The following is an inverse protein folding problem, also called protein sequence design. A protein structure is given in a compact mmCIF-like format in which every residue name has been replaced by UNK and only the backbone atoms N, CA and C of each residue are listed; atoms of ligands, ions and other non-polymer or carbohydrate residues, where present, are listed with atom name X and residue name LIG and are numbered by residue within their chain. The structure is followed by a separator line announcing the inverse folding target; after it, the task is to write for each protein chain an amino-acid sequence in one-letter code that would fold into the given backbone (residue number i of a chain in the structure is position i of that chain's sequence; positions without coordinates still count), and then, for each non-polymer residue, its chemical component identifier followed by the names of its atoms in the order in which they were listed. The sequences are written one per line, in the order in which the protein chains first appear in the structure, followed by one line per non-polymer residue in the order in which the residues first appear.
data_IF_119272808412
#
_entry.id   IF_119272808412
#
_cell.length_a   1.000
_cell.length_b   1.000
_cell.length_c   1.000
_cell.angle_alpha   90.00
_cell.angle_beta   90.00
_cell.angle_gamma   90.00
#
_symmetry.space_group_name_H-M   'P 1'
#
loop_
_entity.id
_entity.type
_entity.pdbx_description
1 polymer ?
#
# COMPACT_ATOMS: atom_id res chain seq x y z
N UNK A 1 -21.30 20.23 -61.60
CA UNK A 1 -21.85 18.87 -62.19
C UNK A 1 -22.65 18.42 -60.89
N UNK A 2 -23.71 17.82 -60.87
CA UNK A 2 -24.30 16.43 -60.16
C UNK A 2 -24.11 16.98 -58.67
N UNK A 3 -25.55 17.18 -57.49
CA UNK A 3 -26.07 16.91 -56.66
C UNK A 3 -26.14 15.54 -56.35
N UNK A 4 -26.86 15.18 -55.66
CA UNK A 4 -27.92 13.78 -54.99
C UNK A 4 -26.75 12.72 -53.57
N UNK A 5 -27.58 12.32 -52.50
CA UNK A 5 -28.60 12.70 -51.84
C UNK A 5 -28.37 11.54 -50.44
N UNK A 6 -29.07 11.75 -49.50
CA UNK A 6 -29.21 10.74 -48.22
C UNK A 6 -28.40 10.76 -47.27
N UNK A 7 -28.50 11.24 -45.64
CA UNK A 7 -29.79 10.37 -45.22
C UNK A 7 -29.61 8.94 -44.81
N UNK A 8 -30.19 8.79 -43.39
CA UNK A 8 -29.98 8.95 -42.25
C UNK A 8 -29.84 7.49 -41.41
N UNK A 9 -29.81 8.03 -40.06
CA UNK A 9 -30.25 7.00 -39.32
C UNK A 9 -29.16 6.09 -38.23
N UNK A 10 -29.02 6.87 -36.97
CA UNK A 10 -29.10 6.36 -36.17
C UNK A 10 -29.25 5.07 -35.39
N UNK A 11 -28.31 4.28 -34.58
CA UNK A 11 -28.69 3.38 -33.63
C UNK A 11 -27.37 3.24 -32.65
N UNK A 12 -28.23 3.81 -31.96
CA UNK A 12 -27.72 3.78 -30.05
C UNK A 12 -28.50 2.18 -29.64
N UNK A 13 -27.33 1.32 -28.77
CA UNK A 13 -27.98 0.32 -28.07
C UNK A 13 -26.19 0.07 -27.48
N UNK A 14 -26.39 -0.89 -26.45
CA UNK A 14 -26.78 -1.15 -24.74
C UNK A 14 -26.10 -1.42 -24.17
N UNK A 15 -26.35 -1.03 -22.78
CA UNK A 15 -25.88 -1.23 -21.77
C UNK A 15 -26.67 -2.72 -21.05
N UNK A 16 -25.63 -3.71 -20.54
CA UNK A 16 -26.12 -4.71 -19.73
C UNK A 16 -26.66 -4.61 -18.31
N UNK A 17 -28.18 -4.46 -18.16
CA UNK A 17 -28.58 -4.67 -16.74
C UNK A 17 -28.28 -6.44 -16.29
N UNK A 18 -28.41 -6.28 -14.64
CA UNK A 18 -28.15 -7.47 -13.78
C UNK A 18 -29.40 -8.41 -13.84
N UNK A 19 -29.41 -8.88 -13.42
CA UNK A 19 -30.87 -10.28 -13.57
C UNK A 19 -31.05 -10.32 -11.85
N UNK A 20 -32.20 -9.77 -11.60
CA UNK A 20 -32.81 -9.63 -10.41
C UNK A 20 -34.04 -11.07 -10.68
N UNK A 21 -33.83 -12.21 -9.76
CA UNK A 21 -34.42 -13.34 -9.58
C UNK A 21 -34.95 -13.59 -7.88
N UNK A 22 -35.89 -13.10 -7.41
CA UNK A 22 -36.29 -13.88 -5.61
C UNK A 22 -37.48 -14.13 -6.08
N UNK A 23 -37.81 -15.82 -6.20
CA UNK A 23 -39.15 -15.97 -5.72
C UNK A 23 -39.92 -16.00 -3.93
N UNK A 24 -40.72 -14.96 -3.89
CA UNK A 24 -41.35 -15.08 -3.02
C UNK A 24 -42.28 -16.32 -2.51
N UNK A 25 -42.02 -16.96 -1.07
CA UNK A 25 -43.15 -18.16 -0.93
C UNK A 25 -43.39 -17.62 0.65
N UNK A 26 -44.99 -17.05 0.79
CA UNK A 26 -45.29 -16.52 2.24
C UNK A 26 -46.09 -17.90 2.62
N UNK A 27 -45.56 -18.00 4.19
CA UNK A 27 -46.77 -18.79 4.44
C UNK A 27 -46.66 -18.58 6.54
N UNK A 28 -47.62 -17.67 6.24
CA UNK A 28 -48.43 -17.31 8.10
C UNK A 28 -48.81 -18.36 8.56
N UNK A 29 -48.89 -18.82 10.13
CA UNK A 29 -49.22 -19.49 10.84
C UNK A 29 -48.74 -19.07 12.39
N UNK A 30 -50.08 -18.32 12.95
CA UNK A 30 -49.95 -18.38 13.97
C UNK A 30 -49.46 -18.83 14.99
N UNK A 31 -49.06 -18.01 16.33
CA UNK A 31 -49.86 -17.60 17.60
C UNK A 31 -49.29 -18.63 18.76
N UNK A 32 -48.71 -18.17 19.87
CA UNK A 32 -49.17 -17.91 21.36
C UNK A 32 -49.08 -19.24 21.95
N UNK A 33 -48.59 -20.18 22.70
CA UNK A 33 -48.68 -20.68 23.54
C UNK A 33 -47.64 -20.47 24.95
N UNK A 34 -48.13 -20.79 26.37
CA UNK A 34 -47.19 -20.21 27.16
C UNK A 34 -46.93 -21.71 28.35
N UNK A 35 -45.49 -21.56 28.73
CA UNK A 35 -45.26 -21.82 30.03
C UNK A 35 -45.54 -23.62 30.05
N UNK A 36 -44.38 -23.80 30.52
CA UNK A 36 -44.03 -24.72 31.89
C UNK A 36 -42.42 -25.06 31.97
N UNK A 37 -41.71 -25.16 33.03
CA UNK A 37 -40.37 -26.13 33.47
C UNK A 37 -41.28 -26.53 34.83
N UNK A 38 -40.80 -27.99 35.13
CA UNK A 38 -39.07 -28.59 35.28
C UNK A 38 -39.01 -29.86 35.21
N UNK A 39 -38.36 -30.80 35.01
CA UNK A 39 -38.18 -31.88 35.83
C UNK A 39 -37.36 -33.05 35.43
N UNK A 40 -36.32 -33.17 35.87
CA UNK A 40 -35.30 -34.52 36.68
C UNK A 40 -34.45 -34.98 35.92
N UNK A 41 -33.50 -35.50 36.34
CA UNK A 41 -32.43 -37.06 36.03
C UNK A 41 -31.82 -37.07 34.92
N UNK A 42 -30.72 -36.77 35.43
CA UNK A 42 -29.09 -37.33 35.32
C UNK A 42 -28.64 -38.56 34.26
N UNK A 43 -27.65 -38.61 33.43
CA UNK A 43 -27.00 -39.66 33.34
C UNK A 43 -25.35 -39.55 33.56
N UNK A 44 -25.34 -39.21 34.60
CA UNK A 44 -23.20 -39.68 34.44
C UNK A 44 -22.58 -40.30 33.57
N UNK A 45 -21.49 -39.80 32.81
CA UNK A 45 -20.67 -40.27 32.31
C UNK A 45 -19.04 -39.79 32.49
N UNK A 46 -18.31 -40.00 33.67
CA UNK A 46 -17.10 -39.86 33.86
C UNK A 46 -16.12 -39.80 32.68
N UNK A 47 -15.39 -38.46 32.49
CA UNK A 47 -13.93 -38.61 32.09
C UNK A 47 -13.22 -37.61 32.59
N UNK A 48 -12.60 -37.36 33.59
CA UNK A 48 -11.19 -36.71 34.11
C UNK A 48 -11.07 -35.38 33.36
N UNK A 49 -10.63 -34.11 34.00
CA UNK A 49 -9.39 -33.21 32.77
C UNK A 49 -8.35 -33.05 34.06
N UNK A 50 -7.40 -33.01 32.71
CA UNK A 50 -5.96 -32.40 33.00
C UNK A 50 -5.38 -31.24 32.26
N UNK A 51 -4.99 -30.19 33.34
CA UNK A 51 -4.80 -29.10 33.64
C UNK A 51 -4.54 -28.12 32.14
N UNK A 52 -4.86 -26.55 32.87
CA UNK A 52 -5.01 -26.17 33.80
C UNK A 52 -4.63 -24.69 32.95
N UNK A 53 -5.64 -23.51 33.39
CA UNK A 53 -5.22 -22.29 33.65
C UNK A 53 -6.08 -21.92 34.93
N UNK A 54 -6.20 -21.79 35.86
CA UNK A 54 -7.16 -21.25 36.78
C UNK A 54 -6.90 -20.28 37.62
N UNK A 55 -7.11 -19.11 37.96
CA UNK A 55 -6.40 -18.11 38.60
C UNK A 55 -5.87 -17.09 37.24
N UNK A 56 -7.34 -16.18 36.84
CA UNK A 56 -7.21 -14.68 36.73
C UNK A 56 -8.79 -14.68 36.10
N UNK A 57 -9.50 -15.39 35.82
CA UNK A 57 -11.18 -15.34 35.43
C UNK A 57 -12.37 -14.50 35.90
N UNK A 58 -11.85 -14.35 37.36
CA UNK A 58 -12.76 -14.10 38.73
C UNK A 58 -12.44 -12.93 39.39
N UNK A 59 -11.94 -11.53 38.81
CA UNK A 59 -12.13 -10.79 39.25
C UNK A 59 -12.60 -9.23 38.59
N UNK A 60 -13.13 -9.64 37.29
CA UNK A 60 -13.60 -8.51 36.26
C UNK A 60 -15.07 -8.30 36.31
N UNK A 61 -16.01 -8.35 37.78
CA UNK A 61 -17.19 -8.01 37.66
C UNK A 61 -17.96 -6.99 38.49
N UNK A 62 -16.84 -6.45 38.96
CA UNK A 62 -16.82 -5.03 40.39
C UNK A 62 -16.20 -3.84 39.95
N UNK A 63 -15.92 -3.48 38.87
CA UNK A 63 -15.81 -1.95 38.82
C UNK A 63 -16.03 -1.70 36.76
N UNK A 64 -17.16 -1.19 36.74
CA UNK A 64 -17.76 -0.73 35.75
C UNK A 64 -16.76 0.31 35.18
N UNK A 65 -15.82 -0.21 34.29
CA UNK A 65 -14.95 0.10 33.24
C UNK A 65 -15.53 -0.16 31.98
N UNK A 66 -15.95 0.48 31.30
CA UNK A 66 -16.47 0.64 30.12
C UNK A 66 -15.34 -0.44 29.01
N UNK A 67 -15.70 -1.51 28.56
CA UNK A 67 -14.69 -2.26 27.87
C UNK A 67 -14.16 -1.73 26.35
N UNK A 68 -14.35 -0.29 26.04
CA UNK A 68 -14.52 0.56 24.84
C UNK A 68 -12.99 1.29 24.82
N UNK A 69 -12.59 1.64 25.81
CA UNK A 69 -11.20 2.31 25.65
C UNK A 69 -9.93 1.34 26.07
N UNK A 70 -9.88 0.00 25.79
CA UNK A 70 -8.09 -0.62 26.05
C UNK A 70 -8.01 -0.90 24.51
N UNK A 71 -9.02 -0.72 23.70
CA UNK A 71 -8.19 -1.47 22.40
C UNK A 71 -7.98 -0.68 21.34
N UNK A 72 -6.84 0.37 21.96
CA UNK A 72 -5.61 0.44 21.37
C UNK A 72 -5.07 0.18 21.03
N UNK A 73 -4.95 -1.14 20.18
CA UNK A 73 -3.74 -1.88 19.81
C UNK A 73 -2.63 -0.83 19.39
N UNK A 74 -1.77 -0.96 19.97
CA UNK A 74 0.11 -0.35 19.67
C UNK A 74 0.56 -1.49 19.48
N UNK A 75 -0.36 -1.87 17.73
CA UNK A 75 0.74 -2.38 16.73
C UNK A 75 2.04 -1.61 17.19
N UNK A 76 3.23 -2.20 17.88
CA UNK A 76 4.53 -1.82 18.02
C UNK A 76 5.08 -1.59 17.01
N UNK A 77 4.91 0.07 16.50
CA UNK A 77 5.94 0.18 15.46
C UNK A 77 6.80 0.28 15.25
N UNK A 78 7.52 -0.93 14.58
CA UNK A 78 8.90 -0.59 14.16
C UNK A 78 9.27 0.33 13.84
N UNK A 79 10.45 0.40 14.25
CA UNK A 79 11.49 2.04 14.09
C UNK A 79 11.60 2.40 12.76
N UNK A 80 11.27 3.58 12.50
CA UNK A 80 11.54 4.31 11.16
C UNK A 80 13.20 4.66 10.94
N UNK A 81 13.61 4.51 9.63
CA UNK A 81 15.38 4.89 9.62
C UNK A 81 15.27 6.67 9.85
N UNK A 82 14.18 7.53 9.51
CA UNK A 82 14.19 9.10 9.53
C UNK A 82 12.90 8.94 9.92
N UNK A 83 13.14 10.19 10.98
CA UNK A 83 11.94 11.06 11.72
C UNK A 83 11.88 12.06 10.52
N UNK A 84 10.05 12.55 9.99
CA UNK A 84 10.08 13.68 9.82
C UNK A 84 10.23 14.72 10.45
N UNK A 85 10.92 16.01 9.67
CA UNK A 85 11.18 17.40 10.30
C UNK A 85 9.66 18.12 11.39
N UNK A 86 8.18 17.45 10.48
CA UNK A 86 7.39 17.91 11.19
C UNK A 86 6.25 16.98 11.66
N UNK A 87 6.29 16.25 12.83
CA UNK A 87 5.42 14.75 12.42
C UNK A 87 3.76 15.41 12.52
N UNK A 88 3.55 16.92 12.97
CA UNK A 88 1.87 17.24 12.74
C UNK A 88 1.51 17.47 10.83
N UNK A 89 2.76 17.93 10.36
CA UNK A 89 2.63 17.92 8.76
C UNK A 89 2.87 16.56 8.12
N UNK A 90 3.22 15.76 8.27
CA UNK A 90 3.54 14.22 7.82
C UNK A 90 2.96 13.24 7.97
N UNK A 91 2.71 12.36 6.97
CA UNK A 91 2.35 10.75 6.98
C UNK A 91 3.83 9.76 7.04
N UNK A 92 3.26 8.70 7.65
CA UNK A 92 4.14 7.33 7.76
C UNK A 92 3.54 6.42 7.09
N UNK A 93 4.19 5.78 6.25
CA UNK A 93 3.62 4.39 5.61
C UNK A 93 4.76 3.24 5.92
N UNK A 94 4.78 1.90 5.81
CA UNK A 94 5.77 0.85 5.90
C UNK A 94 5.19 -0.64 5.45
N UNK A 95 5.95 -0.42 4.66
CA UNK A 95 5.82 -2.06 4.36
C UNK A 95 6.64 -3.32 4.70
N UNK A 96 6.51 -4.17 5.63
CA UNK A 96 7.30 -5.27 6.46
C UNK A 96 7.00 -6.77 5.79
N UNK A 97 8.90 -7.18 5.05
CA UNK A 97 8.83 -8.46 4.98
C UNK A 97 8.02 -8.51 3.52
N UNK A 98 8.25 -7.51 2.35
CA UNK A 98 7.42 -7.53 1.15
C UNK A 98 8.34 -8.90 0.41
N UNK A 99 7.72 -9.80 -0.32
CA UNK A 99 7.99 -10.51 -1.10
C UNK A 99 8.68 -9.76 -2.76
N UNK A 100 9.34 -8.70 -2.65
CA UNK A 100 9.78 -8.36 -4.19
C UNK A 100 11.00 -8.32 -4.65
N UNK A 101 11.95 -7.69 -5.51
CA UNK A 101 12.93 -7.85 -5.95
C UNK A 101 13.74 -6.77 -5.02
N UNK A 102 14.97 -6.98 -3.70
CA UNK A 102 15.17 -5.87 -3.45
C UNK A 102 15.63 -4.51 -4.14
N UNK A 103 16.41 -5.55 -5.39
CA UNK A 103 17.52 -4.06 -6.20
C UNK A 103 16.35 -3.65 -6.89
N UNK A 104 15.19 -3.94 -7.60
CA UNK A 104 14.18 -3.38 -8.43
C UNK A 104 13.71 -2.50 -7.31
N UNK A 105 13.15 -2.65 -6.48
CA UNK A 105 11.99 -1.81 -5.58
C UNK A 105 12.85 -0.68 -5.31
N UNK A 106 14.19 -0.79 -4.82
CA UNK A 106 15.13 0.18 -4.40
C UNK A 106 15.17 1.38 -5.74
N UNK A 107 16.14 0.82 -7.11
CA UNK A 107 15.09 1.92 -8.31
C UNK A 107 14.22 2.71 -8.12
N UNK A 108 13.33 1.49 -8.25
CA UNK A 108 11.97 2.10 -8.47
C UNK A 108 11.49 3.21 -7.25
N UNK A 109 11.78 3.13 -5.81
CA UNK A 109 11.75 3.99 -4.83
C UNK A 109 12.03 5.31 -4.68
N UNK A 110 13.88 5.03 -5.27
CA UNK A 110 14.32 6.47 -5.67
C UNK A 110 13.87 7.20 -6.86
N UNK A 111 13.58 6.72 -7.76
CA UNK A 111 12.80 6.99 -9.03
C UNK A 111 11.42 8.48 -8.77
N UNK A 112 10.63 7.91 -7.40
CA UNK A 112 9.99 8.53 -6.76
C UNK A 112 10.11 9.28 -5.64
N UNK A 113 11.17 9.78 -5.27
CA UNK A 113 12.05 10.53 -4.60
C UNK A 113 11.62 11.97 -4.70
N UNK A 114 10.91 12.54 -4.06
CA UNK A 114 10.81 14.28 -4.24
C UNK A 114 9.60 14.26 -5.38
N UNK A 115 9.25 13.26 -5.46
CA UNK A 115 7.48 13.47 -6.60
C UNK A 115 6.25 14.37 -5.93
N UNK A 116 5.65 14.88 -6.21
CA UNK A 116 4.11 15.33 -5.89
C UNK A 116 3.49 14.06 -5.75
N UNK A 117 2.43 13.44 -4.94
CA UNK A 117 1.98 12.05 -4.74
C UNK A 117 0.65 11.60 -6.26
N UNK A 118 -0.03 12.75 -6.87
CA UNK A 118 -0.80 12.42 -7.87
C UNK A 118 -0.40 11.96 -8.86
N UNK A 119 1.84 12.41 -8.73
CA UNK A 119 2.21 12.55 -10.25
C UNK A 119 2.87 11.08 -10.29
N UNK A 120 2.85 10.96 -8.78
CA UNK A 120 3.68 9.64 -8.53
C UNK A 120 2.68 8.07 -8.46
N UNK A 121 1.62 8.06 -8.37
CA UNK A 121 1.22 7.75 -8.66
C UNK A 121 0.44 6.83 -10.47
N UNK A 122 0.53 8.00 -10.98
CA UNK A 122 0.54 8.19 -12.58
C UNK A 122 1.66 7.63 -12.84
N UNK A 123 2.85 8.04 -12.39
CA UNK A 123 4.04 7.22 -13.26
C UNK A 123 4.03 5.99 -12.74
N UNK A 124 3.32 5.42 -11.52
CA UNK A 124 3.88 3.93 -11.56
C UNK A 124 2.78 3.25 -12.17
N UNK A 125 1.67 3.78 -12.77
CA UNK A 125 0.62 3.30 -13.43
C UNK A 125 0.98 2.84 -15.08
N UNK A 126 1.65 4.03 -15.09
CA UNK A 126 2.27 4.34 -16.74
C UNK A 126 3.36 3.21 -16.48
N UNK A 127 4.16 2.68 -15.40
CA UNK A 127 5.41 1.80 -15.69
C UNK A 127 4.77 0.23 -15.87
N UNK A 128 3.71 -0.04 -15.31
CA UNK A 128 2.44 -1.53 -15.12
C UNK A 128 2.10 -1.33 -16.95
N UNK A 129 1.47 -0.47 -17.48
CA UNK A 129 1.37 -0.24 -18.87
C UNK A 129 2.68 0.02 -19.96
N UNK A 130 3.92 -0.02 -19.45
CA UNK A 130 5.31 -0.41 -20.06
C UNK A 130 5.22 1.38 -20.95
N UNK A 131 4.50 2.08 -20.30
CA UNK A 131 4.49 3.90 -21.25
C UNK A 131 5.74 4.45 -21.02
N UNK A 132 6.34 4.29 -19.50
CA UNK A 132 7.46 4.53 -19.07
C UNK A 132 8.50 3.57 -18.07
N UNK A 133 9.77 4.18 -18.40
CA UNK A 133 10.58 3.05 -17.97
C UNK A 133 11.08 3.63 -16.76
N UNK A 134 11.64 2.89 -16.24
CA UNK A 134 12.52 3.37 -14.17
C UNK A 134 13.86 3.00 -14.52
N UNK A 135 14.75 4.05 -14.45
CA UNK A 135 16.18 4.38 -14.69
C UNK A 135 16.61 3.38 -13.28
N UNK A 136 18.00 2.74 -13.95
CA UNK A 136 18.46 2.31 -12.99
C UNK A 136 19.49 2.71 -12.94
N UNK A 137 20.03 3.03 -11.65
CA UNK A 137 21.37 3.90 -11.44
C UNK A 137 22.77 3.54 -10.17
N UNK A 138 22.43 2.28 -9.71
CA UNK A 138 23.53 1.51 -9.03
C UNK A 138 23.53 0.46 -9.34
N UNK A 139 22.17 -0.41 -9.52
CA UNK A 139 22.03 -2.34 -9.66
C UNK A 139 22.15 -2.06 -11.81
N UNK A 140 23.40 -1.61 -12.16
CA UNK A 140 23.79 -1.34 -13.99
C UNK A 140 24.38 -2.37 -14.23
N UNK A 141 24.89 -3.28 -13.89
CA UNK A 141 25.54 -4.86 -14.40
C UNK A 141 24.92 -5.75 -15.17
N UNK A 142 24.51 -5.59 -16.37
CA UNK A 142 24.07 -6.38 -17.32
C UNK A 142 22.39 -6.02 -17.27
N UNK A 143 21.91 -4.42 -17.31
CA UNK A 143 20.74 -4.45 -17.55
C UNK A 143 20.51 -3.91 -18.98
N UNK A 144 19.47 -3.93 -19.26
CA UNK A 144 19.24 -3.37 -20.77
C UNK A 144 19.24 -1.94 -20.90
N UNK A 145 19.53 -1.20 -21.93
CA UNK A 145 19.14 -0.02 -22.66
C UNK A 145 18.10 0.27 -23.65
N UNK A 146 17.22 1.77 -22.76
CA UNK A 146 16.33 1.81 -23.57
C UNK A 146 15.65 3.21 -23.57
N UNK A 147 15.28 4.08 -24.93
CA UNK A 147 15.37 5.00 -25.10
C UNK A 147 14.82 6.54 -24.27
N UNK A 148 13.45 5.26 -23.70
CA UNK A 148 12.81 6.10 -22.54
C UNK A 148 13.31 6.63 -21.27
N UNK A 149 14.45 5.76 -20.75
CA UNK A 149 15.41 5.80 -19.39
C UNK A 149 16.58 7.19 -20.03
N UNK A 150 16.86 7.11 -21.14
CA UNK A 150 17.98 8.12 -21.76
C UNK A 150 17.82 9.80 -21.00
N UNK A 151 16.04 9.93 -21.42
CA UNK A 151 15.81 11.26 -20.99
C UNK A 151 15.75 11.47 -19.55
N UNK A 152 15.86 10.22 -18.78
CA UNK A 152 15.66 10.32 -16.88
C UNK A 152 17.22 10.18 -16.55
N UNK A 153 18.09 9.65 -17.19
CA UNK A 153 19.36 9.48 -16.49
C UNK A 153 20.27 9.14 -17.83
N UNK A 154 21.67 9.74 -17.98
CA UNK A 154 22.56 9.82 -18.53
C UNK A 154 23.14 8.28 -18.93
N UNK A 155 22.89 7.38 -18.01
CA UNK A 155 23.40 5.77 -18.79
C UNK A 155 22.55 5.12 -19.55
N UNK A 156 21.26 5.13 -19.28
CA UNK A 156 20.14 5.12 -20.34
C UNK A 156 19.75 3.55 -19.81
N UNK A 157 19.94 2.71 -18.66
CA UNK A 157 19.44 1.94 -18.48
C UNK A 157 17.96 1.80 -18.21
N UNK A 158 17.24 0.90 -18.12
CA UNK A 158 16.12 1.27 -17.64
C UNK A 158 15.03 -0.19 -17.92
N UNK A 159 14.52 -0.40 -16.93
CA UNK A 159 13.00 -1.40 -17.07
C UNK A 159 11.94 -1.46 -16.40
N UNK A 160 11.00 -1.69 -16.86
CA UNK A 160 9.96 -2.16 -15.72
C UNK A 160 9.39 -3.08 -15.13
N UNK A 161 9.59 -2.92 -13.65
CA UNK A 161 9.33 -4.01 -12.74
C UNK A 161 8.19 -4.31 -12.20
N UNK A 162 7.29 -4.83 -12.69
CA UNK A 162 5.85 -4.24 -12.63
C UNK A 162 5.76 -5.02 -11.19
N UNK A 163 6.14 -5.93 -10.85
CA UNK A 163 5.87 -6.57 -9.78
C UNK A 163 6.42 -5.57 -8.29
N UNK A 164 7.09 -4.76 -8.17
CA UNK A 164 8.03 -3.81 -7.30
C UNK A 164 6.76 -2.40 -7.26
N UNK A 165 6.37 -2.07 -8.63
CA UNK A 165 5.86 -0.89 -9.05
C UNK A 165 4.02 -1.45 -8.22
N UNK A 166 3.46 -2.50 -8.39
CA UNK A 166 2.28 -2.72 -7.49
C UNK A 166 2.02 -2.38 -6.04
N UNK A 167 3.55 -2.96 -5.38
CA UNK A 167 3.74 -2.53 -4.25
C UNK A 167 3.79 -1.52 -3.65
N UNK A 168 4.29 -0.57 -4.07
CA UNK A 168 4.81 1.07 -3.98
C UNK A 168 3.30 1.25 -4.18
N UNK A 169 2.68 1.25 -4.98
CA UNK A 169 1.48 1.64 -5.28
C UNK A 169 0.35 1.64 -4.62
N UNK A 170 0.35 0.51 -3.81
CA UNK A 170 -0.69 0.30 -2.41
C UNK A 170 0.08 0.80 -1.43
N UNK A 171 1.27 0.68 -1.10
CA UNK A 171 2.19 1.81 -0.16
C UNK A 171 1.02 3.31 0.06
N UNK A 172 1.28 3.67 -1.32
CA UNK A 172 0.58 5.26 -1.85
C UNK A 172 -0.48 5.32 -0.99
N UNK A 173 -1.53 4.37 -1.45
CA UNK A 173 -2.62 4.33 -1.88
C UNK A 173 -3.32 3.98 0.36
N UNK A 174 -2.42 3.13 0.80
CA UNK A 174 -2.65 3.48 2.03
C UNK A 174 -1.82 4.75 3.31
N UNK A 175 -1.00 5.60 2.38
CA UNK A 175 -0.27 6.74 2.81
C UNK A 175 -1.31 7.87 2.44
N UNK A 176 -1.67 7.44 1.68
CA UNK A 176 -2.77 8.64 1.52
C UNK A 176 -4.34 8.52 2.21
N UNK A 177 -4.64 7.57 2.21
CA UNK A 177 -5.83 7.06 3.72
C UNK A 177 -5.24 8.19 5.47
N UNK A 178 -3.98 7.12 5.09
CA UNK A 178 -3.20 7.91 6.68
C UNK A 178 -2.94 9.42 6.56
N UNK A 179 -3.02 9.62 5.71
CA UNK A 179 -2.66 11.62 5.53
C UNK A 179 -4.12 11.95 5.65
N UNK A 180 -5.53 11.19 5.21
CA UNK A 180 -6.83 11.56 5.39
C UNK A 180 -7.25 11.43 6.93
N UNK A 181 -6.64 10.63 7.46
CA UNK A 181 -6.98 10.63 8.63
C UNK A 181 -6.52 11.45 9.56
N UNK A 182 -5.33 11.99 9.22
CA UNK A 182 -4.52 13.11 10.01
C UNK A 182 -5.15 14.42 9.83
N UNK A 183 -6.34 14.14 8.56
CA UNK A 183 -6.93 16.01 8.11
C UNK A 183 -5.64 16.57 7.34
N UNK A 184 -4.57 16.23 6.80
CA UNK A 184 -3.89 16.41 6.09
C UNK A 184 -4.59 16.82 4.24
N UNK A 185 -4.33 17.67 3.55
CA UNK A 185 -4.52 18.03 2.17
C UNK A 185 -3.72 17.25 1.55
N UNK A 186 -4.49 16.11 0.69
CA UNK A 186 -3.72 14.98 0.14
C UNK A 186 -3.02 15.73 -1.48
N UNK A 187 -3.65 16.91 -2.14
CA UNK A 187 -3.03 17.45 -3.00
C UNK A 187 -1.63 18.29 -3.08
N UNK A 188 -1.32 18.60 -1.79
CA UNK A 188 0.09 19.45 -1.39
C UNK A 188 0.94 18.43 -1.32
N UNK A 189 0.95 17.56 -1.42
CA UNK A 189 1.56 16.03 -0.50
C UNK A 189 2.43 15.74 -1.63
N UNK A 190 3.54 15.71 -0.91
CA UNK A 190 4.82 14.59 -1.87
C UNK A 190 5.54 13.92 -1.13
N UNK A 191 6.32 13.21 -1.78
CA UNK A 191 6.89 11.81 -1.44
C UNK A 191 8.40 12.74 -0.83
N UNK A 192 9.07 13.13 0.25
CA UNK A 192 10.14 13.49 1.07
C UNK A 192 10.76 12.69 1.05
N UNK A 193 10.72 11.48 1.78
CA UNK A 193 11.43 10.27 2.15
C UNK A 193 10.49 9.27 1.85
N UNK A 194 11.82 8.17 1.37
CA UNK A 194 11.25 6.80 0.82
C UNK A 194 12.56 6.12 0.87
N UNK A 195 12.18 5.16 1.60
CA UNK A 195 14.12 4.14 1.93
C UNK A 195 13.03 2.81 1.56
N UNK A 196 14.33 1.45 1.00
CA UNK A 196 14.05 0.60 0.66
C UNK A 196 15.46 -0.66 1.30
N UNK A 197 14.91 -1.33 2.48
CA UNK A 197 15.88 -1.95 3.56
C UNK A 197 16.18 -2.89 2.58
N UNK A 198 16.87 -4.05 3.10
CA UNK A 198 16.52 -5.56 2.88
C UNK A 198 16.41 -6.12 4.10
N UNK A 199 14.92 -6.86 3.76
CA UNK A 199 14.82 -7.65 4.76
C UNK A 199 15.71 -9.12 4.97
N UNK A 200 14.79 -9.88 6.32
CA UNK A 200 15.54 -11.32 6.46
C UNK A 200 15.47 -12.17 4.66
N UNK A 201 16.80 -12.91 4.62
CA UNK A 201 16.88 -13.60 3.17
C UNK A 201 15.85 -15.37 3.72
N UNK A 202 14.93 -15.65 2.59
CA UNK A 202 14.39 -16.68 2.96
C UNK A 202 15.12 -17.75 2.27
N UNK A 203 15.48 -18.68 2.74
CA UNK A 203 16.60 -20.09 2.34
C UNK A 203 15.53 -21.34 1.92
N UNK A 204 15.84 -21.67 0.89
CA UNK A 204 15.76 -22.56 -0.05
C UNK A 204 16.91 -23.06 -0.63
N UNK A 205 16.93 -24.83 -0.37
CA UNK A 205 18.22 -25.57 -1.49
C UNK A 205 18.11 -25.44 -2.55
N UNK A 206 18.88 -25.81 -3.47
CA UNK A 206 19.06 -26.14 -4.90
C UNK A 206 19.47 -27.36 -5.38
N UNK A 207 19.14 -28.49 -5.35
CA UNK A 207 20.37 -29.36 -6.28
C UNK A 207 20.74 -29.34 -7.45
N UNK A 208 22.22 -29.72 -6.91
CA UNK A 208 22.69 -29.36 -8.84
C UNK A 208 23.18 -30.63 -9.49
N UNK A 209 24.21 -30.52 -9.98
CA UNK A 209 24.76 -31.83 -11.11
C UNK A 209 25.87 -31.94 -10.17
N UNK A 210 26.21 -33.00 -9.76
CA UNK A 210 27.36 -33.92 -9.72
C UNK A 210 26.69 -34.03 -8.11
N UNK A 211 25.81 -33.87 -7.11
CA UNK A 211 25.43 -34.13 -6.12
C UNK A 211 26.00 -32.23 -5.16
N UNK A 212 26.20 -31.41 -6.02
CA UNK A 212 26.25 -30.26 -5.60
C UNK A 212 25.07 -29.56 -5.21
N UNK A 213 25.06 -28.71 -3.68
CA UNK A 213 23.74 -27.82 -3.23
C UNK A 213 24.16 -26.98 -2.92
N UNK A 214 23.30 -25.82 -3.84
CA UNK A 214 23.66 -24.08 -3.79
C UNK A 214 22.26 -23.51 -3.28
N UNK A 215 21.82 -22.51 -3.00
CA UNK A 215 21.46 -21.93 -1.88
C UNK A 215 20.57 -21.16 -3.13
N UNK A 216 18.94 -21.01 -3.40
CA UNK A 216 18.42 -20.01 -3.72
C UNK A 216 17.51 -19.29 -3.00
N UNK A 217 17.97 -18.07 -2.61
CA UNK A 217 17.40 -17.13 -1.37
C UNK A 217 16.74 -15.98 -2.17
N UNK A 218 15.03 -15.68 -1.89
CA UNK A 218 14.84 -14.77 -2.28
C UNK A 218 14.98 -13.23 -0.75
N UNK A 219 15.22 -12.54 -1.61
CA UNK A 219 15.26 -10.92 -1.12
C UNK A 219 14.16 -10.28 -0.68
N UNK A 220 13.63 -10.05 0.16
CA UNK A 220 12.07 -9.77 1.19
C UNK A 220 12.99 -8.05 0.88
N UNK A 221 11.93 -7.21 0.83
CA UNK A 221 12.02 -6.05 1.65
C UNK A 221 11.66 -5.07 2.77
N UNK A 222 11.57 -4.49 3.45
CA UNK A 222 11.68 -3.41 3.81
C UNK A 222 11.04 -2.21 3.39
N UNK A 223 9.86 -1.64 3.29
CA UNK A 223 10.18 -0.11 2.73
C UNK A 223 9.13 0.44 3.51
N UNK A 224 10.03 2.20 3.48
CA UNK A 224 9.63 3.09 4.64
C UNK A 224 9.43 4.29 3.49
N UNK A 225 8.04 4.79 3.84
CA UNK A 225 7.77 6.22 3.04
C UNK A 225 7.38 7.02 4.28
N UNK A 226 7.77 8.55 3.67
CA UNK A 226 7.19 10.01 4.34
C UNK A 226 6.59 10.66 3.56
N UNK A 227 5.33 10.70 3.67
CA UNK A 227 4.78 12.06 3.36
C UNK A 227 4.78 13.50 3.95
N UNK A 228 4.70 14.61 3.06
CA UNK A 228 5.52 16.20 3.97
C UNK A 228 4.29 16.85 3.14
N UNK A 229 3.62 17.46 3.36
CA UNK A 229 2.82 18.82 3.15
C UNK A 229 4.11 19.65 2.57
N UNK A 230 3.88 20.45 1.55
CA UNK A 230 4.56 21.11 0.85
C UNK A 230 4.20 22.54 1.40
N UNK A 231 5.00 23.21 2.37
CA UNK A 231 4.63 24.53 2.40
C UNK A 231 5.27 25.76 1.41
N UNK A 232 3.67 26.23 1.38
CA UNK A 232 4.09 27.21 0.10
C UNK A 232 5.29 27.98 0.28
N UNK A 233 6.28 28.17 -0.42
CA UNK A 233 7.41 29.03 -0.56
C UNK A 233 7.02 30.54 -0.13
N UNK A 234 7.19 31.13 0.98
CA UNK A 234 6.83 32.66 1.43
C UNK A 234 8.17 33.30 0.17
N UNK A 235 6.99 34.15 -0.63
CA UNK A 235 8.23 34.69 -1.87
C UNK A 235 9.10 35.83 -1.08
N UNK A 236 10.16 35.22 -1.38
CA UNK A 236 11.21 36.24 -0.73
C UNK A 236 10.97 37.23 -1.24
N UNK A 237 11.26 38.94 -1.17
CA UNK A 237 11.12 40.36 -1.39
C UNK A 237 12.22 39.95 -2.53
N UNK A 238 12.16 40.49 -3.73
CA UNK A 238 13.47 40.70 -4.74
C UNK A 238 14.37 41.46 -4.57
N UNK A 239 15.46 40.58 -4.37
CA UNK A 239 16.74 41.10 -4.22
C UNK A 239 16.76 42.33 -4.85
N UNK A 240 17.05 43.66 -4.53
CA UNK A 240 17.57 44.71 -5.30
C UNK A 240 18.92 44.75 -5.88
N UNK A 241 18.99 44.74 -7.25
CA UNK A 241 20.04 44.79 -8.21
C UNK A 241 21.10 46.10 -7.23
N UNK A 242 22.19 45.17 -6.45
CA UNK A 242 23.46 45.85 -6.16
C UNK A 242 24.52 45.89 -7.33
N UNK A 243 24.96 46.41 -8.13
CA UNK A 243 25.58 47.12 -9.04
C UNK A 243 26.71 45.49 -9.80
N UNK A 244 26.85 45.99 -10.93
CA UNK A 244 28.31 44.82 -11.63
C UNK A 244 29.25 45.09 -11.45
N UNK A 245 30.12 43.65 -10.83
CA UNK A 245 31.52 43.38 -10.46
C UNK A 245 32.10 43.79 -11.78
N UNK A 246 32.75 44.90 -11.43
CA UNK A 246 34.31 44.84 -12.64
C UNK A 246 35.15 43.90 -12.47
N UNK A 247 35.36 43.11 -13.31
CA UNK A 247 36.16 41.95 -13.88
C UNK A 247 37.65 43.01 -14.10
N UNK A 248 38.43 42.14 -13.18
CA UNK A 248 40.20 42.90 -13.55
C UNK A 248 40.84 41.80 -14.33
#
# INVERSE_FOLDING_TARGET
MRTLSLSEDSVTAEAPAPDSLSPAVGCSVTAMELLSLPSSLSFLTHQQPRRGNSIQETLFSVLGLDFCTAAAVVFAMVKYSREPDNPTKSCKARGSDLRVHFKNTRETAHALRKMPLSKAKRYLEDVLAHKQAIPFTRFCRGVGRTAQAKNRHSNGQGRWPVKSANFILDLLKNAESNAEVKGLDVDSLYISHIQVNQARKQRRRTYRAHGRINPYMSSPCHIELILSEKEEPVKKEPETQLAPKKTK
#
